data_IF_942226099146
#
_entry.id   IF_942226099146
#
_cell.length_a   1.000
_cell.length_b   1.000
_cell.length_c   1.000
_cell.angle_alpha   90.00
_cell.angle_beta   90.00
_cell.angle_gamma   90.00
#
_symmetry.space_group_name_H-M   'P 1'
#
loop_
_entity.id
_entity.type
_entity.pdbx_description
1 polymer ?
#
# COMPACT_ATOMS: atom_id res chain seq x y z
N UNK A 1 1.97 -49.29 19.04
CA UNK A 1 1.08 -48.63 18.19
C UNK A 1 1.06 -47.17 17.81
N UNK A 2 0.59 -47.51 16.25
CA UNK A 2 1.03 -46.53 15.23
C UNK A 2 -0.39 -45.19 15.41
N UNK A 3 -0.07 -44.30 15.79
CA UNK A 3 -1.25 -42.89 15.50
C UNK A 3 -0.99 -42.79 14.52
N UNK A 4 -1.82 -42.53 13.74
CA UNK A 4 -1.87 -42.46 11.94
C UNK A 4 -2.04 -40.67 11.82
N UNK A 5 -0.67 -40.72 11.17
CA UNK A 5 -0.61 -39.59 9.73
C UNK A 5 -1.73 -38.91 9.63
N UNK A 6 -2.38 -38.51 10.26
CA UNK A 6 -3.54 -37.20 9.95
C UNK A 6 -2.96 -36.17 8.43
N UNK A 7 -3.52 -36.67 7.32
CA UNK A 7 -3.11 -35.45 6.66
C UNK A 7 -3.30 -34.03 7.20
N UNK A 8 -2.26 -33.20 7.66
CA UNK A 8 -2.87 -31.78 7.92
C UNK A 8 -2.70 -32.04 6.57
N UNK A 9 -3.84 -31.12 5.96
CA UNK A 9 -5.19 -30.43 4.58
C UNK A 9 -4.12 -28.51 5.81
N UNK A 10 -2.84 -27.96 4.92
CA UNK A 10 -2.68 -27.12 5.13
C UNK A 10 -4.10 -26.05 5.65
N UNK A 11 -3.80 -25.49 6.13
CA UNK A 11 -5.40 -24.69 6.73
C UNK A 11 -5.11 -23.40 6.28
N UNK A 12 -5.86 -22.38 5.29
CA UNK A 12 -5.27 -21.48 5.13
C UNK A 12 -5.23 -20.30 5.99
N UNK A 13 -4.26 -19.66 6.07
CA UNK A 13 -3.99 -18.97 6.91
C UNK A 13 -5.25 -17.31 6.64
N UNK A 14 -5.31 -17.12 5.97
CA UNK A 14 -6.45 -16.10 5.44
C UNK A 14 -7.80 -16.72 5.39
N UNK A 15 -8.53 -16.16 4.32
CA UNK A 15 -9.79 -16.55 3.78
C UNK A 15 -9.72 -18.08 2.82
N UNK A 16 -10.20 -18.49 3.12
CA UNK A 16 -10.85 -20.28 2.58
C UNK A 16 -12.09 -20.01 1.15
N UNK A 17 -12.46 -18.62 1.56
CA UNK A 17 -13.59 -18.87 0.39
C UNK A 17 -13.14 -18.60 -1.39
N UNK A 18 -12.29 -18.25 -1.37
CA UNK A 18 -11.43 -18.18 -2.52
C UNK A 18 -10.93 -19.49 -3.29
N UNK A 19 -10.91 -20.88 -2.23
CA UNK A 19 -10.60 -21.94 -2.41
C UNK A 19 -10.79 -22.51 -3.66
N UNK A 20 -12.32 -22.57 -4.55
CA UNK A 20 -12.38 -22.87 -5.63
C UNK A 20 -11.66 -22.19 -6.93
N UNK A 21 -11.44 -21.12 -6.69
CA UNK A 21 -10.69 -20.19 -8.12
C UNK A 21 -9.42 -20.73 -7.76
N UNK A 22 -8.99 -21.24 -6.74
CA UNK A 22 -7.07 -21.48 -6.23
C UNK A 22 -6.77 -23.04 -6.95
N UNK A 23 -8.19 -23.67 -7.08
CA UNK A 23 -7.89 -25.32 -7.48
C UNK A 23 -8.27 -24.94 -8.74
N UNK A 24 -8.53 -24.32 -9.71
CA UNK A 24 -8.81 -23.93 -10.61
C UNK A 24 -7.82 -23.47 -11.67
N UNK A 25 -6.93 -22.23 -10.68
CA UNK A 25 -5.67 -22.03 -11.27
C UNK A 25 -4.40 -22.56 -11.48
N UNK A 26 -4.51 -23.65 -10.26
CA UNK A 26 -3.44 -24.43 -10.10
C UNK A 26 -2.77 -23.51 -8.74
N UNK A 27 -3.21 -22.14 -9.00
CA UNK A 27 -2.03 -21.44 -7.79
C UNK A 27 -2.71 -21.07 -6.58
N UNK A 28 -1.19 -20.94 -5.53
CA UNK A 28 -1.83 -20.71 -3.89
C UNK A 28 -2.87 -19.45 -4.10
N UNK A 29 -3.64 -19.72 -2.74
CA UNK A 29 -5.01 -19.39 -2.30
C UNK A 29 -4.23 -18.07 -1.89
N UNK A 30 -3.57 -17.72 -1.57
CA UNK A 30 -2.93 -16.76 -0.94
C UNK A 30 -2.83 -15.59 -2.16
N UNK A 31 -2.48 -16.01 -2.91
CA UNK A 31 -1.63 -15.15 -3.93
C UNK A 31 -3.05 -14.65 -5.13
N UNK A 32 -4.18 -15.88 -4.66
CA UNK A 32 -5.21 -15.50 -5.43
C UNK A 32 -6.30 -14.67 -4.65
N UNK A 33 -6.12 -14.27 -3.06
CA UNK A 33 -6.71 -13.80 -2.07
C UNK A 33 -6.29 -12.41 -2.38
N UNK A 34 -4.94 -12.15 -2.67
CA UNK A 34 -4.36 -11.33 -2.45
C UNK A 34 -4.46 -10.04 -3.93
N UNK A 35 -4.36 -10.80 -4.87
CA UNK A 35 -4.78 -10.52 -6.34
C UNK A 35 -6.28 -9.74 -6.35
N UNK A 36 -7.19 -10.67 -5.81
CA UNK A 36 -8.89 -10.69 -5.89
C UNK A 36 -8.79 -8.92 -4.63
N UNK A 37 -7.68 -8.85 -3.75
CA UNK A 37 -7.85 -8.20 -3.00
C UNK A 37 -7.52 -6.20 -3.98
N UNK A 38 -6.52 -6.66 -4.54
CA UNK A 38 -6.19 -5.66 -5.41
C UNK A 38 -8.03 -5.09 -6.99
N UNK A 39 -8.01 -5.90 -7.39
CA UNK A 39 -9.47 -6.14 -8.16
C UNK A 39 -10.21 -5.18 -7.33
N UNK A 40 -10.72 -5.49 -6.61
CA UNK A 40 -11.65 -5.34 -5.64
C UNK A 40 -10.91 -3.95 -4.51
N UNK A 41 -9.87 -3.49 -4.56
CA UNK A 41 -9.47 -2.20 -4.21
C UNK A 41 -9.34 -1.41 -5.37
N UNK A 42 -9.53 -1.51 -6.58
CA UNK A 42 -9.54 -0.46 -8.01
C UNK A 42 -10.92 -0.11 -7.90
N UNK A 43 -12.09 -1.05 -7.84
CA UNK A 43 -13.53 -0.62 -7.22
C UNK A 43 -13.90 0.32 -6.53
N UNK A 44 -13.39 -0.11 -5.36
CA UNK A 44 -13.24 0.47 -3.99
C UNK A 44 -13.11 1.60 -4.51
N UNK A 45 -11.93 2.01 -4.69
CA UNK A 45 -10.92 3.15 -4.57
C UNK A 45 -12.12 3.95 -6.32
N UNK A 46 -12.93 3.88 -7.15
CA UNK A 46 -13.74 4.28 -8.04
C UNK A 46 -14.81 4.63 -7.19
N UNK A 47 -15.59 3.82 -6.47
CA UNK A 47 -16.51 4.01 -5.46
C UNK A 47 -16.23 5.04 -4.50
N UNK A 48 -15.30 5.28 -3.83
CA UNK A 48 -14.53 6.08 -2.71
C UNK A 48 -14.51 7.33 -3.97
N UNK A 49 -14.11 7.55 -4.57
CA UNK A 49 -13.66 8.41 -5.20
C UNK A 49 -15.41 9.31 -5.96
N UNK A 50 -16.32 8.61 -5.94
CA UNK A 50 -17.69 8.91 -6.85
C UNK A 50 -18.74 9.70 -5.43
N UNK A 51 -18.49 8.98 -4.50
CA UNK A 51 -19.75 9.21 -3.27
C UNK A 51 -18.92 9.58 -1.93
N UNK A 52 -17.43 9.12 -1.96
CA UNK A 52 -16.86 9.78 -0.84
C UNK A 52 -15.99 11.07 -0.98
N UNK A 53 -16.27 11.89 -2.34
CA UNK A 53 -15.48 13.14 -2.84
C UNK A 53 -15.67 14.16 -1.68
N UNK A 54 -14.25 14.80 -0.98
CA UNK A 54 -14.14 15.97 -0.66
C UNK A 54 -14.72 16.69 -0.17
N UNK A 55 -15.48 17.27 -1.34
CA UNK A 55 -16.84 18.07 -1.49
C UNK A 55 -17.94 17.74 -0.27
N UNK A 56 -18.71 16.52 -0.47
CA UNK A 56 -19.35 15.85 -0.11
C UNK A 56 -19.45 15.04 1.05
N UNK A 57 -18.21 15.03 1.58
CA UNK A 57 -17.94 13.90 2.57
C UNK A 57 -17.03 14.25 3.53
N UNK A 58 -17.36 14.44 4.87
CA UNK A 58 -16.16 15.03 5.90
C UNK A 58 -14.95 14.37 6.12
N UNK A 59 -13.90 14.78 6.06
CA UNK A 59 -12.73 14.06 6.37
C UNK A 59 -12.67 12.76 7.47
N UNK A 60 -13.00 12.76 8.38
CA UNK A 60 -13.24 11.96 9.35
C UNK A 60 -13.67 10.45 8.87
N UNK A 61 -14.87 10.78 8.05
CA UNK A 61 -15.48 9.87 7.56
C UNK A 61 -14.68 8.90 5.91
N UNK A 62 -14.10 10.00 5.55
CA UNK A 62 -12.85 9.59 4.20
C UNK A 62 -11.77 8.34 4.90
N UNK A 63 -11.50 9.04 6.45
CA UNK A 63 -10.45 8.55 6.62
C UNK A 63 -10.60 7.02 7.75
N UNK A 64 -12.07 6.94 8.42
CA UNK A 64 -12.64 5.63 9.01
C UNK A 64 -12.69 4.89 7.91
N UNK A 65 -13.31 5.63 6.41
CA UNK A 65 -13.92 4.18 5.44
C UNK A 65 -12.47 3.55 4.88
N UNK A 66 -11.53 4.46 4.50
CA UNK A 66 -10.27 4.09 3.88
C UNK A 66 -9.30 2.72 4.72
N UNK A 67 -10.01 3.09 6.32
CA UNK A 67 -9.19 2.27 7.50
C UNK A 67 -9.92 0.91 7.49
N UNK A 68 -11.12 1.38 7.47
CA UNK A 68 -11.69 0.17 7.59
C UNK A 68 -12.04 -1.34 6.67
N UNK A 69 -11.83 -0.79 5.27
CA UNK A 69 -11.35 -1.85 3.90
C UNK A 69 -10.02 -2.24 4.16
N UNK A 70 -9.14 -1.15 4.03
CA UNK A 70 -7.49 -1.60 4.54
C UNK A 70 -7.66 -2.62 5.58
N UNK A 71 -8.04 -2.41 6.75
CA UNK A 71 -8.08 -3.75 7.76
C UNK A 71 -8.91 -4.96 7.38
N UNK A 72 -10.01 -4.43 6.51
CA UNK A 72 -10.67 -6.12 6.13
C UNK A 72 -9.82 -6.47 4.94
N UNK A 73 -9.20 -6.03 4.36
CA UNK A 73 -8.11 -6.91 3.59
C UNK A 73 -6.81 -7.19 3.96
N UNK A 74 -6.70 -6.74 5.15
CA UNK A 74 -5.42 -7.02 5.80
C UNK A 74 -5.96 -8.90 6.53
N UNK A 75 -6.96 -8.41 6.95
CA UNK A 75 -7.75 -9.70 8.34
C UNK A 75 -8.04 -10.89 6.57
N UNK A 76 -8.63 -10.51 5.50
CA UNK A 76 -9.19 -11.07 4.52
C UNK A 76 -7.64 -12.12 3.96
N UNK A 77 -6.74 -11.42 3.47
CA UNK A 77 -5.44 -11.89 3.18
C UNK A 77 -4.84 -12.77 4.08
N UNK A 78 -4.37 -12.38 5.43
CA UNK A 78 -3.27 -13.03 6.00
C UNK A 78 -4.06 -13.59 7.40
N UNK A 79 -5.48 -13.22 7.33
CA UNK A 79 -6.22 -13.74 9.04
C UNK A 79 -5.64 -13.62 10.08
N UNK A 80 -4.95 -14.26 11.11
CA UNK A 80 -4.52 -14.01 12.28
C UNK A 80 -3.22 -13.12 12.55
N UNK A 81 -2.79 -13.66 10.98
CA UNK A 81 -0.72 -13.31 11.54
C UNK A 81 -1.30 -11.44 10.79
N UNK A 82 -2.51 -11.12 10.43
CA UNK A 82 -2.74 -9.57 10.14
C UNK A 82 -2.78 -8.61 11.65
N UNK A 83 -2.06 -9.91 12.92
CA UNK A 83 -2.17 -9.24 14.00
C UNK A 83 -1.16 -8.33 14.52
N UNK A 84 0.32 -8.96 13.52
CA UNK A 84 1.38 -8.41 13.60
C UNK A 84 1.46 -6.93 13.00
N UNK A 85 0.73 -7.08 12.07
CA UNK A 85 0.40 -5.31 10.96
C UNK A 85 -0.06 -4.50 12.22
N UNK A 86 -1.27 -4.94 12.98
CA UNK A 86 -2.16 -3.93 13.89
C UNK A 86 -1.33 -3.64 15.52
N UNK A 87 -0.48 -4.71 15.65
CA UNK A 87 0.68 -4.62 16.95
C UNK A 87 1.70 -3.99 16.12
N UNK A 88 1.63 -3.72 15.73
CA UNK A 88 3.25 -2.63 15.01
C UNK A 88 2.73 -1.37 15.14
N UNK A 89 1.72 -1.13 14.29
CA UNK A 89 0.86 0.09 14.19
C UNK A 89 0.31 0.83 15.63
N UNK A 90 -0.08 -0.24 16.13
CA UNK A 90 -0.70 0.15 17.73
C UNK A 90 0.86 0.83 18.78
N UNK A 91 1.69 0.04 18.66
CA UNK A 91 2.89 0.48 19.06
C UNK A 91 3.77 1.60 18.91
N UNK A 92 4.12 1.26 17.84
CA UNK A 92 4.40 2.59 17.08
C UNK A 92 3.56 3.84 17.73
N UNK A 93 1.84 4.13 17.34
CA UNK A 93 1.48 5.23 17.87
C UNK A 93 1.89 5.59 19.31
N UNK A 94 1.69 4.23 19.94
CA UNK A 94 2.16 4.72 21.66
C UNK A 94 3.21 5.17 21.69
N UNK A 95 4.70 5.02 21.38
CA UNK A 95 5.41 5.75 21.08
C UNK A 95 5.72 6.75 20.53
N UNK A 96 4.84 7.44 19.31
CA UNK A 96 4.61 8.45 18.75
C UNK A 96 4.10 9.77 20.00
N UNK A 97 2.76 9.18 20.76
CA UNK A 97 2.42 9.96 21.77
C UNK A 97 3.21 10.43 22.51
N UNK A 98 4.30 9.29 23.18
CA UNK A 98 4.66 9.07 24.53
C UNK A 98 5.94 10.15 24.54
N UNK A 99 6.77 9.69 23.36
CA UNK A 99 8.10 9.97 23.56
C UNK A 99 8.32 11.23 23.38
N UNK A 100 9.70 11.79 23.55
CA UNK A 100 10.51 13.15 23.92
C UNK A 100 10.35 13.13 22.11
N UNK A 101 9.94 14.69 21.63
CA UNK A 101 10.28 14.73 19.96
C UNK A 101 11.79 14.41 19.61
N UNK A 102 12.55 14.78 20.31
CA UNK A 102 14.35 14.46 20.27
C UNK A 102 14.43 12.75 19.69
N UNK A 103 14.01 12.14 20.85
CA UNK A 103 13.83 10.38 20.46
C UNK A 103 12.66 9.81 19.62
N UNK A 104 11.56 10.22 19.33
CA UNK A 104 10.50 10.04 18.44
C UNK A 104 11.14 8.95 17.36
N UNK A 105 12.15 9.57 16.83
CA UNK A 105 12.46 8.47 15.44
C UNK A 105 12.84 7.32 15.54
N UNK A 106 14.03 7.52 16.58
CA UNK A 106 14.81 6.94 17.16
C UNK A 106 13.82 5.60 17.70
N UNK A 107 13.04 5.81 18.64
CA UNK A 107 11.94 4.45 19.44
C UNK A 107 11.18 4.09 18.32
N UNK A 108 10.86 4.75 17.27
CA UNK A 108 9.73 4.39 16.61
C UNK A 108 10.68 3.16 15.25
N UNK A 109 11.99 3.81 15.16
CA UNK A 109 12.80 2.83 14.06
C UNK A 109 13.16 1.44 14.93
N UNK A 110 14.08 1.71 16.62
CA UNK A 110 14.03 0.32 16.46
C UNK A 110 13.21 -0.67 17.09
N UNK A 111 12.10 -0.23 17.30
CA UNK A 111 10.49 -0.85 17.79
C UNK A 111 10.26 -1.46 16.10
N UNK A 112 9.89 -0.24 14.98
CA UNK A 112 9.64 -0.99 13.76
C UNK A 112 10.57 -1.93 13.26
N UNK A 113 11.46 -2.16 12.80
CA UNK A 113 12.52 -2.84 12.76
C UNK A 113 13.00 -3.72 13.09
N UNK A 114 13.13 -3.62 14.80
CA UNK A 114 13.56 -4.77 15.76
C UNK A 114 11.97 -5.82 15.38
N UNK A 115 11.10 -5.26 15.66
CA UNK A 115 9.72 -6.21 15.52
C UNK A 115 9.57 -6.88 14.22
N UNK A 116 10.33 -6.14 12.88
CA UNK A 116 10.34 -6.71 11.58
C UNK A 116 11.22 -8.04 11.61
N UNK A 117 12.12 -7.53 12.22
CA UNK A 117 13.93 -8.10 12.09
C UNK A 117 13.24 -9.64 13.03
N UNK A 118 12.52 -9.57 14.29
CA UNK A 118 11.94 -10.66 15.21
C UNK A 118 11.09 -11.65 14.22
N UNK A 119 9.63 -10.87 13.91
CA UNK A 119 8.96 -11.25 13.12
C UNK A 119 9.72 -12.27 11.43
N UNK A 120 10.66 -11.82 11.07
CA UNK A 120 11.85 -12.54 10.07
C UNK A 120 12.59 -13.53 10.46
N UNK A 121 12.69 -13.38 11.50
CA UNK A 121 13.34 -14.40 11.80
C UNK A 121 12.65 -15.85 12.70
N UNK A 122 11.35 -15.46 13.04
CA UNK A 122 10.55 -16.40 13.45
C UNK A 122 9.50 -17.34 12.30
N UNK A 123 9.84 -16.25 11.02
CA UNK A 123 9.63 -16.67 10.27
C UNK A 123 10.41 -17.53 9.79
N UNK A 124 11.86 -17.41 9.60
CA UNK A 124 12.92 -18.58 9.00
C UNK A 124 12.91 -19.88 10.07
N UNK A 125 12.92 -19.50 11.37
CA UNK A 125 12.28 -20.70 12.37
C UNK A 125 11.32 -21.51 11.89
N UNK A 126 10.50 -21.11 12.01
CA UNK A 126 9.24 -21.63 11.77
C UNK A 126 8.45 -22.13 10.52
N UNK A 127 8.89 -21.73 9.24
CA UNK A 127 8.80 -22.16 8.66
C UNK A 127 9.36 -23.51 7.71
N UNK A 128 10.85 -23.40 8.52
CA UNK A 128 11.58 -24.91 8.61
C UNK A 128 10.68 -26.00 8.74
N UNK A 129 9.68 -26.27 9.36
CA UNK A 129 8.71 -27.07 9.84
C UNK A 129 7.27 -27.11 8.78
N UNK A 130 7.25 -26.63 7.95
CA UNK A 130 7.13 -26.99 6.75
C UNK A 130 5.43 -26.49 6.87
N UNK A 131 4.74 -25.27 7.19
CA UNK A 131 3.82 -24.89 7.68
C UNK A 131 3.13 -23.72 6.51
N UNK A 132 3.28 -23.53 5.23
CA UNK A 132 2.33 -22.60 4.30
C UNK A 132 2.66 -21.48 4.47
N UNK A 133 3.03 -20.53 3.12
CA UNK A 133 3.88 -19.68 3.03
C UNK A 133 3.01 -18.12 3.16
N UNK A 134 2.33 -18.21 4.28
CA UNK A 134 1.86 -16.76 4.07
C UNK A 134 2.53 -15.66 4.06
N UNK A 135 3.49 -14.65 3.26
CA UNK A 135 4.05 -13.44 3.33
C UNK A 135 3.52 -12.37 3.63
N UNK A 136 2.92 -12.52 5.00
CA UNK A 136 2.51 -10.98 5.79
C UNK A 136 3.45 -10.30 5.95
N UNK A 137 4.46 -10.82 5.94
CA UNK A 137 6.14 -10.04 5.34
C UNK A 137 5.87 -8.42 5.01
N UNK A 138 5.40 -8.76 3.81
CA UNK A 138 5.48 -7.65 2.96
C UNK A 138 4.76 -6.31 3.12
N UNK A 139 3.45 -6.82 3.41
CA UNK A 139 2.58 -5.61 4.21
C UNK A 139 3.39 -5.05 5.71
N UNK A 140 4.15 -6.03 6.09
CA UNK A 140 4.67 -5.59 7.35
C UNK A 140 5.81 -4.62 7.52
N UNK A 141 6.55 -4.87 5.80
CA UNK A 141 7.59 -4.15 5.54
C UNK A 141 7.23 -2.47 5.39
N UNK A 142 6.00 -2.11 4.27
CA UNK A 142 5.46 -1.30 4.06
C UNK A 142 5.18 -0.46 4.83
N UNK A 143 4.71 -0.94 6.27
CA UNK A 143 4.35 -0.53 7.58
C UNK A 143 4.88 0.61 8.51
N UNK A 144 6.15 -0.39 8.11
CA UNK A 144 8.03 -0.53 8.93
C UNK A 144 8.24 1.04 8.19
N UNK A 145 7.97 0.82 6.90
CA UNK A 145 9.17 1.87 6.06
C UNK A 145 7.96 3.46 6.14
N UNK A 146 6.46 3.14 6.26
CA UNK A 146 5.95 4.27 6.33
C UNK A 146 5.70 5.16 8.11
N UNK A 147 6.63 3.85 8.98
CA UNK A 147 6.33 4.10 10.38
C UNK A 147 7.07 5.39 10.36
N UNK A 148 8.54 4.31 10.12
CA UNK A 148 9.97 5.69 10.05
C UNK A 148 9.81 6.28 9.64
N UNK A 149 9.86 6.38 8.49
CA UNK A 149 9.29 7.85 7.41
C UNK A 149 8.62 9.12 8.51
N UNK A 150 6.97 9.08 8.82
CA UNK A 150 6.27 9.55 9.41
C UNK A 150 7.33 9.88 10.87
N UNK A 151 8.20 9.12 11.77
CA UNK A 151 8.74 9.68 12.79
C UNK A 151 9.99 10.61 12.43
N UNK A 152 10.44 10.42 11.48
CA UNK A 152 11.63 10.88 10.89
C UNK A 152 10.47 12.57 10.70
N UNK A 153 9.89 13.10 9.99
CA UNK A 153 9.00 13.64 8.98
C UNK A 153 8.56 14.33 10.53
N UNK A 154 7.84 13.52 11.76
CA UNK A 154 7.92 14.19 13.19
C UNK A 154 8.88 14.96 13.94
N UNK A 155 10.14 14.36 13.96
CA UNK A 155 11.56 14.96 14.25
C UNK A 155 11.81 16.18 13.39
N UNK A 156 12.31 16.42 12.40
CA UNK A 156 12.14 17.08 11.33
C UNK A 156 11.41 18.47 11.96
N UNK A 157 9.69 18.40 11.91
CA UNK A 157 9.11 19.61 12.02
C UNK A 157 8.75 20.18 13.20
N UNK A 158 9.46 19.08 14.63
CA UNK A 158 9.33 19.52 15.88
C UNK A 158 10.99 19.66 16.94
N UNK A 159 11.71 18.92 16.18
CA UNK A 159 12.43 19.31 16.90
C UNK A 159 14.36 19.42 16.19
N UNK A 160 13.81 19.55 15.13
CA UNK A 160 14.94 21.23 14.19
C UNK A 160 14.62 22.36 13.78
N UNK A 161 15.58 23.23 13.84
CA UNK A 161 15.00 24.01 13.08
C UNK A 161 14.71 24.31 11.71
N UNK A 162 13.68 24.84 11.27
CA UNK A 162 13.40 25.10 9.84
C UNK A 162 14.73 25.59 8.65
N UNK A 163 15.45 26.15 9.25
CA UNK A 163 16.83 26.42 8.69
C UNK A 163 17.98 26.21 7.76
N UNK A 164 17.46 24.87 9.28
CA UNK A 164 18.70 23.90 8.92
C UNK A 164 18.53 22.63 8.32
N UNK A 165 17.21 22.29 8.16
CA UNK A 165 16.68 21.08 6.78
C UNK A 165 16.73 21.53 5.49
N UNK A 166 17.39 20.16 5.03
CA UNK A 166 16.90 20.39 3.19
C UNK A 166 15.73 20.39 2.82
N UNK A 167 15.60 21.10 1.61
CA UNK A 167 14.20 21.64 1.08
C UNK A 167 13.57 20.41 1.38
N UNK A 168 13.55 19.47 0.75
CA UNK A 168 12.88 17.70 1.13
C UNK A 168 12.61 17.76 2.14
N UNK A 169 13.02 18.06 3.24
CA UNK A 169 12.77 17.78 4.99
C UNK A 169 11.98 18.85 4.83
N UNK A 170 12.32 19.83 4.29
CA UNK A 170 10.84 21.29 4.80
C UNK A 170 10.09 20.92 4.21
N UNK A 171 9.51 20.55 3.14
CA UNK A 171 8.54 19.92 2.72
C UNK A 171 7.55 18.93 3.13
N UNK A 172 8.48 18.10 3.59
CA UNK A 172 7.18 16.68 3.86
C UNK A 172 7.46 16.79 5.53
N UNK A 173 8.20 17.85 6.56
CA UNK A 173 8.03 17.92 7.95
C UNK A 173 6.52 18.29 8.57
N UNK A 174 6.82 17.95 9.40
CA UNK A 174 5.09 17.53 10.18
C UNK A 174 5.05 18.71 11.57
N UNK A 175 4.30 19.29 11.36
CA UNK A 175 4.03 20.67 12.30
C UNK A 175 2.79 20.48 13.17
N UNK A 176 1.95 19.28 12.76
CA UNK A 176 1.00 19.00 14.06
C UNK A 176 1.11 17.53 14.04
N UNK A 177 1.18 16.80 15.15
CA UNK A 177 0.76 15.28 15.65
C UNK A 177 -0.51 14.99 15.19
N UNK A 178 -0.43 13.54 14.12
CA UNK A 178 -1.28 13.30 13.78
C UNK A 178 -2.34 12.78 14.41
N UNK A 179 -3.57 12.64 14.53
CA UNK A 179 -4.56 12.48 15.45
C UNK A 179 -4.30 10.85 14.97
N UNK A 180 -5.46 9.89 16.04
CA UNK A 180 -5.33 8.08 16.07
C UNK A 180 -5.90 8.13 14.52
N UNK A 181 -7.38 8.75 14.25
CA UNK A 181 -7.91 8.34 12.78
C UNK A 181 -7.04 8.52 11.67
N UNK A 182 -6.17 9.80 11.53
CA UNK A 182 -5.02 9.97 10.35
C UNK A 182 -3.98 8.95 10.59
N UNK A 183 -3.84 8.62 11.69
CA UNK A 183 -2.57 7.77 12.06
C UNK A 183 -2.88 6.58 11.38
N UNK A 184 -4.02 5.97 11.96
CA UNK A 184 -4.47 4.78 11.37
C UNK A 184 -4.87 4.59 10.03
N UNK A 185 -5.43 5.47 9.60
CA UNK A 185 -5.30 5.68 7.85
C UNK A 185 -4.42 5.41 7.46
N UNK A 186 -3.45 6.60 7.64
CA UNK A 186 -2.28 6.90 6.76
C UNK A 186 -1.58 5.35 6.97
N UNK A 187 -1.21 4.44 7.80
CA UNK A 187 -1.20 3.41 7.89
C UNK A 187 -1.86 2.00 7.13
N UNK A 188 -3.21 2.00 7.61
CA UNK A 188 -3.87 1.33 7.58
C UNK A 188 -4.77 1.93 6.08
N UNK A 189 -4.73 2.19 5.19
CA UNK A 189 -5.65 2.36 4.09
C UNK A 189 -5.60 1.55 3.12
N UNK A 190 -6.51 0.97 2.52
CA UNK A 190 -6.74 -0.19 1.74
C UNK A 190 -6.46 0.29 0.37
N UNK A 191 -5.85 1.20 0.40
CA UNK A 191 -4.94 1.55 -0.97
C UNK A 191 -3.80 0.86 -1.64
N UNK A 192 -2.81 1.09 -0.08
CA UNK A 192 -1.77 0.81 -0.09
C UNK A 192 -1.54 -0.17 0.93
N UNK A 193 -2.45 -0.90 1.78
CA UNK A 193 -1.85 -1.43 3.03
C UNK A 193 -1.46 -2.70 2.74
N UNK A 194 -1.69 -3.49 1.10
CA UNK A 194 -1.01 -4.42 0.83
C UNK A 194 0.46 -4.78 -0.20
N UNK A 195 0.55 -3.60 -0.72
CA UNK A 195 1.65 -3.19 -1.32
C UNK A 195 1.96 -2.13 -1.71
N UNK A 196 1.34 -1.15 -1.25
CA UNK A 196 1.44 0.39 -1.50
C UNK A 196 2.80 0.64 -1.64
N UNK A 197 2.76 2.11 -2.70
CA UNK A 197 3.92 3.05 -2.98
C UNK A 197 3.91 4.00 -1.00
N UNK A 198 5.18 3.67 -0.75
CA UNK A 198 5.09 4.24 0.49
C UNK A 198 5.46 6.02 0.29
N UNK A 199 3.90 6.77 0.31
CA UNK A 199 3.47 8.32 0.36
C UNK A 199 4.20 8.99 1.73
N UNK A 200 4.55 9.97 1.26
CA UNK A 200 4.30 11.15 2.74
C UNK A 200 3.41 10.86 3.43
N UNK A 201 3.77 11.16 4.77
CA UNK A 201 2.19 11.67 5.63
C UNK A 201 1.34 12.85 5.26
N UNK A 202 1.97 13.58 5.17
CA UNK A 202 1.24 15.33 4.44
C UNK A 202 0.49 14.69 2.98
N UNK A 203 1.04 14.31 1.73
CA UNK A 203 0.71 14.20 0.73
C UNK A 203 -0.78 12.62 1.25
N UNK A 204 -0.63 11.96 1.30
CA UNK A 204 -2.09 11.37 1.97
C UNK A 204 -2.83 12.31 2.59
N UNK A 205 -2.70 13.01 3.82
CA UNK A 205 -3.71 13.51 4.54
C UNK A 205 -4.17 14.92 3.39
N UNK A 206 -3.53 15.18 2.71
CA UNK A 206 -3.94 16.25 2.05
C UNK A 206 -4.89 15.58 0.87
N UNK A 207 -4.57 14.42 -0.05
CA UNK A 207 -5.44 13.58 -0.49
C UNK A 207 -6.98 13.27 0.29
N UNK A 208 -6.50 12.82 1.43
CA UNK A 208 -7.97 12.10 1.85
C UNK A 208 -8.79 13.58 2.08
N UNK A 209 -8.11 14.64 3.00
CA UNK A 209 -8.88 15.74 2.99
C UNK A 209 -9.25 16.46 1.57
N UNK A 210 -8.76 16.55 0.76
CA UNK A 210 -8.97 17.22 -0.58
C UNK A 210 -8.47 18.82 -0.55
N UNK A 211 -7.52 18.79 0.65
CA UNK A 211 -6.50 20.35 0.13
C UNK A 211 -5.76 20.43 -0.82
N UNK A 212 -5.16 19.71 -1.99
CA UNK A 212 -4.90 19.67 -3.35
C UNK A 212 -5.64 20.40 -4.05
N UNK A 213 -7.07 20.16 -4.10
CA UNK A 213 -8.14 20.83 -4.67
C UNK A 213 -7.86 21.76 -4.34
N UNK A 214 -8.56 22.58 -3.28
CA UNK A 214 -8.30 23.72 -2.82
C UNK A 214 -7.22 24.53 -2.81
N UNK A 215 -5.71 24.29 -2.72
CA UNK A 215 -4.57 24.54 -2.90
C UNK A 215 -4.26 25.05 -4.71
N UNK A 216 -5.28 24.38 -5.33
CA UNK A 216 -4.94 24.67 -6.70
C UNK A 216 -6.17 25.74 -7.69
N UNK A 217 -7.51 25.77 -6.55
CA UNK A 217 -8.45 26.52 -7.24
C UNK A 217 -8.04 27.87 -6.56
N UNK A 218 -7.33 27.92 -5.09
CA UNK A 218 -6.61 29.66 -5.11
C UNK A 218 -5.88 30.12 -5.58
N UNK A 219 -4.63 29.37 -6.12
CA UNK A 219 -3.71 29.47 -7.00
C UNK A 219 -4.63 30.30 -8.33
N UNK A 220 -5.68 29.21 -8.91
CA UNK A 220 -6.15 29.57 -10.14
C UNK A 220 -6.61 30.67 -9.73
N UNK A 221 -7.34 31.38 -8.95
CA UNK A 221 -8.25 32.77 -8.79
C UNK A 221 -7.22 34.06 -8.81
N UNK A 222 -5.69 33.45 -8.50
CA UNK A 222 -5.24 34.75 -8.42
C UNK A 222 -4.45 34.48 -10.01
N UNK A 223 -4.50 33.77 -10.76
CA UNK A 223 -3.80 34.17 -12.53
C UNK A 223 -4.01 33.99 -13.57
N UNK A 224 -5.87 34.48 -13.54
CA UNK A 224 -6.54 34.44 -14.51
C UNK A 224 -6.49 34.21 -15.85
N UNK A 225 -5.95 32.31 -15.84
CA UNK A 225 -5.90 31.44 -16.73
C UNK A 225 -7.17 30.53 -15.99
N UNK A 226 -8.07 30.70 -16.98
CA UNK A 226 -9.46 29.21 -16.97
C UNK A 226 -9.34 28.29 -17.17
N UNK A 227 -8.58 27.64 -17.85
CA UNK A 227 -8.54 26.06 -18.18
C UNK A 227 -7.22 25.68 -17.43
N UNK A 228 -7.20 24.88 -16.40
CA UNK A 228 -6.89 23.68 -15.78
C UNK A 228 -6.86 22.50 -16.61
N UNK A 229 -6.27 22.04 -17.51
CA UNK A 229 -6.59 20.51 -18.28
C UNK A 229 -6.42 19.75 -16.99
N UNK A 230 -7.64 18.81 -16.61
CA UNK A 230 -7.57 18.03 -16.64
C UNK A 230 -7.78 16.91 -17.49
N UNK A 231 -6.25 15.80 -17.78
CA UNK A 231 -6.28 14.84 -17.98
C UNK A 231 -7.49 13.71 -17.07
N UNK A 232 -8.67 13.34 -17.95
CA UNK A 232 -8.91 12.30 -17.09
C UNK A 232 -8.11 11.50 -16.64
N UNK A 233 -8.04 10.81 -15.09
CA UNK A 233 -7.36 9.93 -14.88
C UNK A 233 -7.34 8.36 -15.41
N UNK A 234 -8.82 8.32 -16.38
CA UNK A 234 -8.88 7.37 -16.68
C UNK A 234 -8.44 6.72 -17.80
N UNK A 235 -8.03 7.13 -18.53
CA UNK A 235 -6.73 7.07 -19.93
C UNK A 235 -5.75 6.13 -19.00
N UNK A 236 -4.87 7.42 -18.28
CA UNK A 236 -3.72 6.61 -17.29
C UNK A 236 -3.99 5.19 -16.62
N UNK A 237 -4.92 5.34 -16.06
CA UNK A 237 -5.77 4.11 -15.21
C UNK A 237 -5.58 2.81 -16.46
N UNK A 238 -6.37 3.16 -17.60
CA UNK A 238 -6.70 1.67 -18.59
C UNK A 238 -5.25 1.49 -18.96
N UNK A 239 -4.32 2.24 -19.74
CA UNK A 239 -2.90 1.73 -19.53
C UNK A 239 -2.48 1.02 -18.80
N UNK A 240 -2.16 1.76 -17.27
CA UNK A 240 -2.05 0.77 -16.31
C UNK A 240 -2.10 -0.74 -16.11
N UNK A 241 -3.79 -0.86 -16.04
CA UNK A 241 -4.76 -2.03 -16.45
C UNK A 241 -3.83 -2.73 -17.57
N UNK A 242 -4.23 -2.52 -18.68
CA UNK A 242 -2.77 -2.84 -19.43
C UNK A 242 -1.60 -3.35 -19.45
N UNK A 243 -0.83 -2.72 -18.96
CA UNK A 243 0.09 -3.08 -18.57
C UNK A 243 0.18 -4.34 -17.18
N UNK A 244 -0.91 -4.40 -16.46
CA UNK A 244 -0.54 -5.14 -14.77
C UNK A 244 -1.24 -6.35 -15.82
N UNK A 245 -2.22 -6.40 -16.74
CA UNK A 245 -2.56 -7.62 -17.15
C UNK A 245 -1.37 -8.61 -18.45
N UNK A 246 -1.05 -7.68 -18.94
CA UNK A 246 0.53 -7.84 -19.49
C UNK A 246 1.36 -8.75 -18.70
N UNK A 247 1.74 -7.55 -17.65
CA UNK A 247 2.51 -8.83 -16.40
C UNK A 247 2.28 -9.92 -16.22
N UNK A 248 0.84 -9.97 -15.80
CA UNK A 248 0.13 -10.81 -15.21
C UNK A 248 0.42 -12.38 -16.08
N UNK A 249 0.05 -11.94 -17.42
CA UNK A 249 0.36 -12.77 -18.32
C UNK A 249 1.33 -13.52 -18.93
N UNK A 250 2.60 -12.78 -18.45
CA UNK A 250 4.32 -13.02 -19.16
C UNK A 250 4.24 -13.61 -17.70
N UNK A 251 3.95 -13.53 -16.39
CA UNK A 251 4.53 -14.33 -15.19
C UNK A 251 3.74 -15.78 -15.56
N UNK A 252 2.62 -16.04 -15.93
CA UNK A 252 2.18 -17.05 -15.64
C UNK A 252 2.52 -18.21 -16.92
N UNK A 253 3.12 -17.20 -18.04
CA UNK A 253 3.57 -18.07 -19.10
C UNK A 253 5.04 -18.40 -19.11
N UNK A 254 5.77 -17.93 -18.32
CA UNK A 254 7.60 -17.08 -18.19
C UNK A 254 7.75 -18.57 -16.84
N UNK A 255 6.78 -18.21 -16.02
CA UNK A 255 6.86 -19.01 -14.56
C UNK A 255 6.44 -20.89 -14.98
N UNK A 256 5.61 -21.31 -15.20
CA UNK A 256 5.47 -22.53 -16.33
C UNK A 256 6.11 -22.91 -16.98
N UNK A 257 6.97 -22.40 -17.95
CA UNK A 257 8.14 -22.56 -18.89
C UNK A 257 9.62 -22.89 -18.10
N UNK A 258 10.09 -21.77 -16.94
CA UNK A 258 10.98 -21.86 -16.24
C UNK A 258 10.86 -22.13 -15.00
N UNK A 259 10.19 -22.82 -14.45
CA UNK A 259 9.94 -23.56 -12.54
C UNK A 259 11.63 -22.94 -12.28
N UNK A 260 11.41 -21.85 -11.19
CA UNK A 260 12.54 -21.48 -10.17
C UNK A 260 13.33 -22.61 -9.32
N UNK A 261 11.96 -23.65 -9.17
CA UNK A 261 12.70 -24.74 -7.97
C UNK A 261 13.45 -25.61 -8.62
N UNK A 262 13.58 -25.82 -10.03
CA UNK A 262 14.67 -26.45 -11.18
C UNK A 262 15.95 -26.16 -10.59
N UNK A 263 16.32 -25.22 -10.19
CA UNK A 263 17.38 -24.47 -9.90
C UNK A 263 18.21 -25.14 -8.68
N UNK A 264 17.35 -25.51 -8.18
CA UNK A 264 18.16 -26.43 -6.66
C UNK A 264 17.65 -27.74 -7.07
N UNK A 265 17.40 -28.29 -8.31
CA UNK A 265 17.25 -30.61 -8.54
C UNK A 265 18.18 -30.35 -8.58
N UNK A 266 18.31 -31.86 -7.43
CA UNK A 266 20.13 -32.44 -7.78
C UNK A 266 20.26 -32.59 -9.12
N UNK A 267 19.48 -33.11 -9.61
CA UNK A 267 19.95 -33.31 -11.21
C UNK A 267 20.37 -32.79 -11.80
N UNK A 268 19.58 -31.70 -11.52
CA UNK A 268 20.22 -30.56 -12.67
C UNK A 268 21.54 -30.03 -12.19
N UNK A 269 21.83 -29.58 -10.79
CA UNK A 269 22.99 -29.57 -9.91
C UNK A 269 24.39 -30.30 -10.34
N UNK A 270 24.20 -31.44 -10.42
CA UNK A 270 24.69 -32.50 -10.52
C UNK A 270 25.17 -32.71 -12.38
N UNK A 271 24.41 -32.67 -12.63
CA UNK A 271 24.90 -33.05 -14.36
C UNK A 271 25.12 -31.93 -15.35
N UNK A 272 24.79 -30.51 -14.87
CA UNK A 272 24.62 -29.70 -15.92
C UNK A 272 25.60 -28.47 -15.84
N UNK A 273 26.29 -28.37 -16.91
CA UNK A 273 27.85 -27.34 -16.80
C UNK A 273 27.29 -26.02 -16.26
N UNK A 274 28.28 -25.53 -15.21
CA UNK A 274 28.13 -24.36 -14.68
C UNK A 274 27.43 -22.93 -15.70
N UNK A 275 27.84 -22.55 -16.72
CA UNK A 275 27.24 -21.55 -17.64
C UNK A 275 26.14 -21.97 -17.88
N UNK A 276 25.42 -23.12 -18.23
CA UNK A 276 23.99 -23.75 -18.46
C UNK A 276 23.26 -23.17 -17.28
N UNK A 277 24.01 -23.31 -15.71
CA UNK A 277 23.07 -23.54 -14.89
C UNK A 277 23.02 -21.87 -14.35
N UNK A 278 23.41 -20.96 -14.61
CA UNK A 278 23.84 -19.53 -14.31
C UNK A 278 22.68 -19.15 -15.58
N UNK A 279 23.18 -19.90 -16.87
CA UNK A 279 21.87 -19.02 -17.50
C UNK A 279 20.85 -19.20 -17.47
N UNK A 280 20.11 -20.91 -16.86
CA UNK A 280 19.12 -20.95 -16.85
C UNK A 280 18.38 -20.36 -15.31
N UNK A 281 19.66 -20.04 -14.01
CA UNK A 281 19.11 -19.02 -12.71
C UNK A 281 18.68 -17.43 -13.13
N UNK A 282 19.01 -17.09 -14.05
CA UNK A 282 19.18 -15.97 -14.84
C UNK A 282 17.60 -15.89 -15.35
N UNK A 283 17.56 -16.73 -16.25
CA UNK A 283 16.17 -16.60 -16.99
C UNK A 283 14.54 -16.89 -15.95
N UNK A 284 15.23 -17.78 -14.81
CA UNK A 284 14.45 -18.17 -14.42
C UNK A 284 14.01 -17.02 -13.36
N UNK A 285 14.84 -16.45 -12.55
CA UNK A 285 14.82 -15.32 -12.00
C UNK A 285 14.08 -13.89 -12.61
N UNK A 286 14.42 -13.95 -13.93
CA UNK A 286 13.62 -12.70 -14.92
C UNK A 286 12.11 -13.19 -14.72
N UNK A 287 11.83 -14.26 -14.79
CA UNK A 287 10.76 -15.08 -15.10
C UNK A 287 9.42 -14.59 -13.45
N UNK A 288 10.12 -14.58 -12.77
CA UNK A 288 9.91 -14.52 -11.39
C UNK A 288 9.32 -13.05 -11.07
N UNK A 289 10.02 -12.06 -11.70
CA UNK A 289 9.64 -10.41 -11.79
C UNK A 289 8.33 -10.05 -11.56
N UNK A 290 7.74 -10.58 -12.93
CA UNK A 290 6.40 -10.08 -13.55
C UNK A 290 5.70 -9.72 -12.57
N UNK A 291 4.88 -10.64 -11.44
CA UNK A 291 3.97 -11.03 -10.17
C UNK A 291 4.66 -9.42 -9.76
N UNK A 292 5.34 -8.98 -9.07
CA UNK A 292 6.15 -7.78 -8.84
C UNK A 292 5.57 -6.76 -9.17
N UNK A 293 6.17 -6.31 -11.00
CA UNK A 293 5.42 -5.66 -11.90
C UNK A 293 3.74 -5.47 -11.72
N UNK A 294 3.22 -6.55 -11.56
CA UNK A 294 2.07 -6.79 -11.87
C UNK A 294 1.65 -5.93 -10.48
N UNK A 295 1.59 -6.18 -9.23
CA UNK A 295 1.46 -5.38 -7.89
C UNK A 295 1.60 -3.67 -7.86
N UNK A 296 3.22 -3.47 -8.35
CA UNK A 296 3.27 -2.35 -8.41
C UNK A 296 2.88 -1.49 -9.39
N UNK A 297 2.17 -2.44 -10.09
CA UNK A 297 1.17 -1.32 -11.37
C UNK A 297 0.04 -1.24 -10.51
N UNK A 298 -0.67 -2.12 -9.82
CA UNK A 298 -2.10 -2.03 -10.02
C UNK A 298 -2.34 -0.94 -8.41
N UNK A 299 -1.40 -1.01 -7.78
CA UNK A 299 -1.19 -0.32 -6.50
C UNK A 299 -1.18 0.78 -6.60
N UNK A 300 -0.56 1.99 -7.39
CA UNK A 300 -0.49 3.34 -7.38
C UNK A 300 -1.41 3.60 -7.95
N UNK A 301 -2.15 2.45 -9.43
CA UNK A 301 -3.59 2.68 -10.15
C UNK A 301 -4.69 3.30 -9.05
N UNK A 302 -4.66 2.44 -8.17
CA UNK A 302 -6.09 2.10 -7.53
C UNK A 302 -6.06 3.81 -6.62
N UNK A 303 -4.58 4.25 -6.00
CA UNK A 303 -3.88 5.24 -5.69
C UNK A 303 -4.56 6.66 -6.80
N UNK A 304 -4.29 6.42 -8.29
CA UNK A 304 -4.76 7.67 -8.77
C UNK A 304 -6.14 7.56 -9.00
N UNK A 305 -7.01 6.19 -9.60
CA UNK A 305 -8.20 5.81 -9.42
C UNK A 305 -9.22 6.39 -8.46
N UNK A 306 -8.67 6.49 -6.91
CA UNK A 306 -9.06 7.59 -5.80
C UNK A 306 -8.61 8.88 -6.00
N UNK A 307 -8.13 9.04 -6.56
CA UNK A 307 -8.15 10.70 -6.74
C UNK A 307 -9.28 11.55 -7.28
N UNK A 308 -9.48 12.41 -6.79
CA UNK A 308 -10.47 13.69 -7.24
C UNK A 308 -9.77 14.15 -8.14
N UNK A 309 -9.91 14.41 -9.68
CA UNK A 309 -9.36 15.72 -10.51
C UNK A 309 -10.76 16.29 -10.97
N UNK A 310 -11.69 15.95 -11.02
CA UNK A 310 -12.91 16.92 -11.11
C UNK A 310 -13.42 18.25 -10.35
N UNK A 311 -12.58 19.44 -10.79
CA UNK A 311 -13.33 20.38 -9.58
C UNK A 311 -14.95 20.51 -10.32
N UNK A 312 -15.92 20.26 -9.76
CA UNK A 312 -17.05 20.70 -9.78
C UNK A 312 -17.46 22.43 -10.21
N UNK A 313 -18.07 22.58 -11.69
CA UNK A 313 -17.92 23.75 -12.12
C UNK A 313 -19.38 24.46 -11.06
N UNK A 314 -20.09 23.82 -10.28
CA UNK A 314 -20.91 23.99 -9.89
C UNK A 314 -21.10 24.69 -8.86
N UNK A 315 -19.93 25.75 -8.44
CA UNK A 315 -19.49 26.77 -7.44
C UNK A 315 -20.17 28.15 -8.08
N UNK A 316 -20.46 28.66 -9.31
CA UNK A 316 -20.84 29.52 -10.32
C UNK A 316 -21.86 30.28 -9.96
N UNK A 317 -23.18 29.76 -9.43
CA UNK A 317 -24.50 30.02 -9.28
C UNK A 317 -25.08 30.33 -7.73
N UNK A 318 -24.71 31.04 -7.00
CA UNK A 318 -24.71 31.73 -5.71
C UNK A 318 -24.26 32.72 -5.54
N UNK A 319 -24.68 33.87 -6.47
CA UNK A 319 -24.50 35.27 -5.69
C UNK A 319 -25.47 35.91 -6.69
N UNK A 320 -26.49 36.23 -6.49
CA UNK A 320 -27.37 37.31 -7.11
C UNK A 320 -26.78 38.78 -6.78
N UNK A 321 -26.77 39.55 -7.91
CA UNK A 321 -26.34 41.18 -8.32
C UNK A 321 -26.64 42.17 -7.05
N UNK A 322 -25.55 42.79 -7.30
CA UNK A 322 -25.58 44.42 -7.26
C UNK A 322 -26.74 44.58 -6.21
N UNK A 323 -26.52 45.51 -4.79
CA UNK A 323 -26.58 46.87 -4.65
C UNK A 323 -25.72 47.08 -3.47
N UNK A 324 -24.75 48.47 -3.73
CA UNK A 324 -24.91 49.99 -3.54
C UNK A 324 -23.57 51.02 -4.63
N UNK A 325 -24.38 51.84 -4.81
CA UNK A 325 -23.82 52.71 -5.89
C UNK A 325 -22.84 53.57 -5.19
N UNK A 326 -22.30 54.50 -5.84
CA UNK A 326 -21.10 55.43 -5.91
C UNK A 326 -21.73 56.58 -5.33
N UNK A 327 -21.11 57.07 -3.81
CA UNK A 327 -20.57 58.53 -3.39
C UNK A 327 -19.90 58.62 -2.41
#
# INVERSE_FOLDING_TARGET
MVAASGNIVPQPTGSALLQPISQLLHTPLEQVNFVACQLVALLVAFWFRIYLNPSNAHPAVRHAFATFVGVYFAVFCFGWYSLHIFTLVLLCYCIMITASVSNVHRYSFIMAMGYLTLCQINRVYIFNYGILSTDFSGPLMIITQKITTLAFQLHDGFGRSFKVLSKDQQQYSIKKKPSFLEYLSYHLNFMSVLAGPCSNFQDYIAFIEGRHIQSKLLNSKGNGYTKLPNPSPNEVVIYKLCIAAASLAVFMTFTKAFPILYVVDETFMNTVPFLKRLGYFYIATQACKPKYYFAWTLVPTAVLMSRCLKVPIQARQACPTEIWPNT
#
